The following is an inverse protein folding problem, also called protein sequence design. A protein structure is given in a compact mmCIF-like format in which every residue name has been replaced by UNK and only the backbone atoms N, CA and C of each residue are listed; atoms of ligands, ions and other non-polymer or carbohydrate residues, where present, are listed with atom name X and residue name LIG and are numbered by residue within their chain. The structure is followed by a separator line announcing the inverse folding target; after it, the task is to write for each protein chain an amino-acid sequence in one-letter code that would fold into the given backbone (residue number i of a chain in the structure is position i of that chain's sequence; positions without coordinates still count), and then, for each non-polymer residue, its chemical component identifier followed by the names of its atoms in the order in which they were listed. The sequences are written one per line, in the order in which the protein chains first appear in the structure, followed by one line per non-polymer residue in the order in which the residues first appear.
data_IF_194392267817
#
_entry.id   IF_194392267817
#
_cell.length_a   1.000
_cell.length_b   1.000
_cell.length_c   1.000
_cell.angle_alpha   90.00
_cell.angle_beta   90.00
_cell.angle_gamma   90.00
#
_symmetry.space_group_name_H-M   'P 1'
#
loop_
_entity.id
_entity.type
_entity.pdbx_description
1 polymer ?
#
# COMPACT_ATOMS: atom_id res chain seq x y z
N UNK A 1 36.68 -71.95 14.97
CA UNK A 1 36.77 -70.42 14.82
C UNK A 1 36.07 -70.11 13.53
N UNK A 2 35.36 -69.35 13.38
CA UNK A 2 35.25 -68.34 12.38
C UNK A 2 33.26 -67.44 13.29
N UNK A 3 33.62 -66.15 13.55
CA UNK A 3 32.91 -65.32 14.13
C UNK A 3 31.92 -64.61 12.95
N UNK A 4 31.10 -64.54 12.71
CA UNK A 4 30.09 -64.12 12.23
C UNK A 4 29.21 -62.70 12.97
N UNK A 5 29.85 -61.19 12.72
CA UNK A 5 29.78 -60.36 13.29
C UNK A 5 28.93 -59.58 12.76
N UNK A 6 28.02 -59.33 12.91
CA UNK A 6 26.83 -58.11 11.97
C UNK A 6 26.65 -57.30 12.55
N UNK A 7 27.15 -56.23 11.55
CA UNK A 7 27.27 -54.63 10.96
C UNK A 7 25.82 -53.73 11.52
N UNK A 8 25.57 -53.05 12.04
CA UNK A 8 24.47 -52.19 12.48
C UNK A 8 25.40 -51.53 11.89
N UNK A 9 24.88 -50.53 10.78
CA UNK A 9 25.00 -49.11 10.58
C UNK A 9 24.00 -47.67 11.28
N UNK A 10 24.50 -47.43 12.18
CA UNK A 10 23.40 -46.59 12.84
C UNK A 10 24.13 -45.35 12.25
N UNK A 11 23.58 -45.00 10.76
CA UNK A 11 23.57 -43.55 10.45
C UNK A 11 21.92 -42.85 11.02
N UNK A 12 21.70 -42.50 11.77
CA UNK A 12 20.79 -41.54 12.43
C UNK A 12 21.89 -40.05 12.29
N UNK A 13 21.61 -39.17 11.24
CA UNK A 13 21.84 -37.66 11.13
C UNK A 13 20.79 -37.21 12.13
N UNK A 14 21.22 -36.91 13.06
CA UNK A 14 20.32 -35.93 14.07
C UNK A 14 20.40 -34.69 13.71
N UNK A 15 19.33 -34.23 13.09
CA UNK A 15 18.27 -32.92 12.29
C UNK A 15 17.84 -32.36 13.76
N UNK A 16 19.14 -31.15 14.10
CA UNK A 16 18.91 -30.58 15.22
C UNK A 16 17.59 -29.35 15.34
N UNK A 17 16.50 -30.00 15.76
CA UNK A 17 15.61 -29.15 15.21
C UNK A 17 15.44 -27.78 16.30
N UNK A 18 16.24 -26.94 15.40
CA UNK A 18 16.30 -25.36 16.36
C UNK A 18 14.67 -25.02 16.08
N UNK A 19 14.38 -24.97 17.75
CA UNK A 19 13.09 -24.41 18.23
C UNK A 19 13.37 -22.73 17.61
N UNK A 20 12.86 -22.21 16.62
CA UNK A 20 12.16 -20.79 16.87
C UNK A 20 11.93 -20.08 17.77
N UNK A 21 12.55 -18.87 18.25
CA UNK A 21 11.89 -18.03 19.58
C UNK A 21 10.98 -17.27 18.44
N UNK A 22 10.05 -17.25 19.46
CA UNK A 22 8.50 -16.55 18.60
C UNK A 22 8.66 -14.98 18.78
N UNK A 23 8.25 -14.38 17.63
CA UNK A 23 8.21 -12.81 18.10
C UNK A 23 7.04 -11.89 18.72
N UNK A 24 6.90 -11.09 19.55
CA UNK A 24 5.51 -10.74 20.03
C UNK A 24 5.29 -9.34 19.35
N UNK A 25 4.77 -9.45 18.83
CA UNK A 25 4.52 -7.80 18.10
C UNK A 25 2.96 -7.19 18.93
N UNK A 26 3.48 -6.25 19.36
CA UNK A 26 2.21 -5.66 20.20
C UNK A 26 1.92 -4.49 19.44
N UNK A 27 0.80 -4.01 19.45
CA UNK A 27 0.08 -3.09 18.51
C UNK A 27 -1.04 -2.11 19.19
N UNK A 28 -0.24 -0.84 19.41
CA UNK A 28 -1.54 0.25 19.82
C UNK A 28 -2.87 0.52 19.48
N UNK A 29 -3.72 -0.59 19.85
CA UNK A 29 -5.09 0.38 18.83
C UNK A 29 -5.51 1.73 19.25
N UNK A 30 -5.41 2.42 18.04
CA UNK A 30 -5.55 3.78 18.08
C UNK A 30 -7.13 4.30 17.48
N UNK A 31 -8.06 3.96 18.57
CA UNK A 31 -9.46 3.96 18.52
C UNK A 31 -9.64 5.18 17.09
N UNK A 32 -9.41 5.94 17.20
CA UNK A 32 -9.39 7.17 15.87
C UNK A 32 -9.40 6.44 14.49
N UNK A 33 -9.57 5.12 14.53
CA UNK A 33 -8.54 4.53 13.19
C UNK A 33 -10.19 3.45 13.07
N UNK A 34 -10.43 3.19 14.05
CA UNK A 34 -11.68 1.96 14.07
C UNK A 34 -12.26 2.34 12.79
N UNK A 35 -12.68 1.42 11.69
CA UNK A 35 -13.57 1.46 11.06
C UNK A 35 -13.35 2.31 9.32
N UNK A 36 -12.26 3.26 9.80
CA UNK A 36 -11.37 3.84 8.20
C UNK A 36 -10.97 2.61 7.87
N UNK A 37 -11.20 2.99 6.51
CA UNK A 37 -10.39 2.64 5.33
C UNK A 37 -8.67 3.16 5.44
N UNK A 38 -7.74 2.79 5.11
CA UNK A 38 -6.34 3.54 5.48
C UNK A 38 -5.77 2.51 3.74
N UNK A 39 -5.38 3.65 2.99
CA UNK A 39 -4.51 3.28 2.05
C UNK A 39 -3.43 3.89 1.60
N UNK A 40 -2.53 3.31 2.30
CA UNK A 40 -0.43 3.91 1.63
C UNK A 40 -0.21 3.27 0.13
N UNK A 41 0.26 4.83 -0.53
CA UNK A 41 0.88 3.85 -1.26
C UNK A 41 2.21 4.09 -1.27
N UNK A 42 2.56 2.89 -1.93
CA UNK A 42 4.66 3.02 -2.07
C UNK A 42 5.23 3.97 -3.12
N UNK A 43 6.26 4.61 -2.37
CA UNK A 43 7.32 5.18 -3.51
C UNK A 43 7.64 4.29 -4.67
N UNK A 44 7.64 2.93 -4.86
CA UNK A 44 7.77 2.46 -5.80
C UNK A 44 6.83 2.19 -7.21
N UNK A 45 5.55 2.41 -6.54
CA UNK A 45 4.16 2.63 -7.27
C UNK A 45 4.41 4.00 -8.19
N UNK A 46 4.74 5.11 -7.17
CA UNK A 46 5.42 6.05 -8.12
C UNK A 46 5.95 6.60 -8.93
N UNK A 47 6.89 5.79 -8.43
CA UNK A 47 8.46 5.55 -9.83
C UNK A 47 8.35 4.91 -10.38
N UNK A 48 7.10 4.10 -10.91
CA UNK A 48 6.96 3.10 -12.25
C UNK A 48 6.24 4.10 -12.90
N UNK A 49 5.62 5.21 -12.85
CA UNK A 49 4.92 5.89 -13.29
C UNK A 49 5.11 6.99 -13.73
N UNK A 50 6.53 7.87 -13.96
CA UNK A 50 6.95 9.14 -13.58
C UNK A 50 6.74 9.87 -15.00
N UNK A 51 5.92 9.47 -16.05
CA UNK A 51 5.56 10.23 -17.29
C UNK A 51 4.32 10.50 -16.90
N UNK A 52 3.41 9.72 -15.85
CA UNK A 52 2.07 9.91 -15.54
C UNK A 52 1.44 11.27 -14.52
N UNK A 53 0.70 11.10 -14.43
CA UNK A 53 -0.15 12.10 -13.16
C UNK A 53 -0.50 10.96 -12.15
N UNK A 54 -0.54 11.36 -10.72
CA UNK A 54 -1.28 11.33 -9.51
C UNK A 54 -2.96 10.40 -9.68
N UNK A 55 -3.53 10.97 -10.82
CA UNK A 55 -4.54 10.35 -11.02
C UNK A 55 -4.44 9.01 -11.94
N UNK A 56 -3.30 9.24 -12.56
CA UNK A 56 -2.85 7.69 -13.39
C UNK A 56 -2.91 6.36 -11.92
N UNK A 57 -2.08 7.12 -10.64
CA UNK A 57 -1.56 6.06 -10.04
C UNK A 57 -2.34 5.76 -9.14
N UNK A 58 -3.40 6.89 -8.76
CA UNK A 58 -4.32 6.26 -7.54
C UNK A 58 -5.81 5.52 -8.24
N UNK A 59 -5.81 5.14 -9.63
CA UNK A 59 -6.62 4.77 -10.05
C UNK A 59 -6.36 3.47 -10.37
N UNK A 60 -5.35 2.93 -10.23
CA UNK A 60 -4.77 1.60 -10.51
C UNK A 60 -4.23 0.89 -8.48
N UNK A 61 -3.66 2.05 -8.02
CA UNK A 61 -3.11 1.54 -6.30
C UNK A 61 -4.22 1.78 -5.68
N UNK A 62 -5.40 2.75 -5.68
CA UNK A 62 -6.22 2.74 -4.64
C UNK A 62 -7.71 2.52 -4.92
N UNK A 63 -8.12 2.69 -3.83
CA UNK A 63 -9.69 2.29 -4.08
C UNK A 63 -10.82 3.82 -3.95
N UNK A 64 -10.04 4.74 -4.25
CA UNK A 64 -10.78 5.99 -4.40
C UNK A 64 -11.22 5.44 -6.27
N UNK A 65 -12.54 6.72 -6.39
CA UNK A 65 -13.12 6.88 -7.50
C UNK A 65 -12.22 7.63 -7.80
N UNK A 66 -11.73 7.35 -9.51
CA UNK A 66 -11.46 8.73 -9.96
C UNK A 66 -11.96 9.06 -11.55
N UNK A 67 -12.81 10.35 -11.72
CA UNK A 67 -13.48 10.29 -12.62
C UNK A 67 -12.57 11.54 -13.01
N UNK A 68 -12.15 10.68 -14.49
CA UNK A 68 -11.56 11.39 -15.54
C UNK A 68 -12.59 12.32 -16.21
N UNK A 69 -12.67 13.75 -17.02
CA UNK A 69 -13.20 14.13 -17.99
C UNK A 69 -13.01 14.11 -19.29
N UNK A 70 -11.87 13.23 -19.54
CA UNK A 70 -10.97 13.16 -21.09
C UNK A 70 -10.00 12.63 -20.51
N UNK A 71 -8.98 12.46 -21.98
CA UNK A 71 -7.51 11.80 -21.85
C UNK A 71 -6.86 13.34 -21.79
N UNK A 72 -5.83 13.17 -20.33
CA UNK A 72 -4.98 14.58 -19.96
C UNK A 72 -6.08 16.11 -19.51
N UNK A 73 -7.26 15.50 -19.47
CA UNK A 73 -8.05 16.55 -18.79
C UNK A 73 -8.11 16.49 -17.27
N UNK A 74 -8.82 17.20 -16.87
CA UNK A 74 -9.37 17.35 -15.55
C UNK A 74 -9.36 15.48 -14.88
N UNK A 75 -9.13 15.81 -13.94
CA UNK A 75 -9.18 14.16 -13.06
C UNK A 75 -9.58 14.22 -11.59
N UNK A 76 -10.88 14.21 -11.02
CA UNK A 76 -10.95 14.63 -9.68
C UNK A 76 -11.08 13.02 -9.02
N UNK A 77 -10.98 13.19 -7.42
CA UNK A 77 -11.27 12.02 -6.67
C UNK A 77 -12.35 11.94 -5.69
N UNK A 78 -13.43 11.09 -5.69
CA UNK A 78 -14.02 10.80 -4.76
C UNK A 78 -14.39 9.97 -3.97
N UNK A 79 -14.63 9.78 -2.67
CA UNK A 79 -14.91 8.61 -1.84
C UNK A 79 -16.45 8.34 -2.02
N UNK A 80 -16.69 6.72 -2.15
CA UNK A 80 -17.85 6.30 -1.94
C UNK A 80 -19.02 6.76 -3.05
N UNK A 81 -18.38 7.55 -4.18
CA UNK A 81 -19.79 7.94 -5.02
C UNK A 81 -20.12 9.17 -4.82
N UNK A 82 -19.42 9.84 -3.57
CA UNK A 82 -19.63 11.37 -3.39
C UNK A 82 -19.71 12.44 -4.79
N UNK A 83 -19.62 13.74 -4.26
CA UNK A 83 -19.33 14.79 -5.23
C UNK A 83 -17.87 15.12 -4.94
N UNK A 84 -16.46 15.61 -5.75
CA UNK A 84 -15.23 15.52 -5.17
C UNK A 84 -14.88 16.76 -4.27
N UNK A 85 -16.17 17.66 -4.32
CA UNK A 85 -16.23 18.82 -2.98
C UNK A 85 -16.14 18.57 -1.99
N UNK A 86 -16.65 16.99 -1.54
CA UNK A 86 -16.42 15.91 -0.07
C UNK A 86 -15.29 15.64 0.16
N UNK A 87 -14.48 15.64 -0.97
CA UNK A 87 -12.78 15.30 -0.43
C UNK A 87 -12.15 16.26 -0.08
N UNK A 88 -11.49 16.18 0.80
CA UNK A 88 -10.81 16.95 1.06
C UNK A 88 -9.37 16.49 1.14
N UNK A 89 -8.70 17.44 0.04
CA UNK A 89 -7.18 17.23 -0.09
C UNK A 89 -6.29 17.78 0.58
N UNK A 90 -5.14 16.75 1.63
CA UNK A 90 -4.05 18.06 2.13
C UNK A 90 -2.73 17.34 1.55
N UNK A 91 -1.82 18.59 1.65
CA UNK A 91 -0.77 18.62 0.76
C UNK A 91 0.26 18.95 2.47
N UNK A 92 1.71 17.81 3.10
CA UNK A 92 1.77 18.52 4.15
C UNK A 92 0.97 19.20 5.22
N UNK A 93 -0.50 18.75 5.62
CA UNK A 93 -1.32 19.34 6.46
C UNK A 93 -1.83 20.47 6.29
N UNK A 94 -1.07 21.06 4.65
CA UNK A 94 -2.18 22.25 4.40
C UNK A 94 -3.35 21.83 3.38
N UNK A 95 -4.48 22.16 3.33
CA UNK A 95 -5.57 21.93 2.15
C UNK A 95 -5.21 22.41 1.19
N UNK A 96 -5.73 21.65 -0.21
CA UNK A 96 -5.04 22.48 -1.27
C UNK A 96 -6.06 22.21 -2.19
N UNK A 97 -7.65 22.01 -2.20
CA UNK A 97 -8.48 21.87 -2.51
C UNK A 97 -8.54 23.58 -2.85
N UNK A 98 -9.05 23.84 -4.55
CA UNK A 98 -9.50 24.79 -4.85
C UNK A 98 -10.54 26.03 -3.83
N UNK A 99 -10.31 26.85 -3.42
CA UNK A 99 -11.35 27.53 -2.80
C UNK A 99 -12.44 28.05 -3.71
N UNK A 100 -12.96 27.99 -4.94
CA UNK A 100 -13.50 28.48 -6.05
C UNK A 100 -14.56 26.88 -6.31
N UNK A 101 -13.85 25.72 -6.29
CA UNK A 101 -14.78 24.86 -6.66
C UNK A 101 -14.69 23.79 -5.41
N UNK A 102 -13.82 23.64 -4.65
CA UNK A 102 -13.74 22.80 -3.70
C UNK A 102 -12.94 21.45 -4.02
N UNK A 103 -12.39 21.40 -5.04
CA UNK A 103 -11.83 20.04 -5.23
C UNK A 103 -10.42 20.32 -6.10
N UNK A 104 -10.05 19.37 -6.11
CA UNK A 104 -8.17 19.38 -6.94
C UNK A 104 -8.51 18.65 -7.90
N UNK A 105 -7.70 19.21 -9.11
CA UNK A 105 -7.33 18.42 -10.26
C UNK A 105 -5.88 17.47 -10.14
N UNK A 106 -6.11 16.23 -9.90
CA UNK A 106 -5.13 15.30 -10.32
C UNK A 106 -4.55 15.36 -11.21
N UNK A 107 -5.32 15.65 -12.43
CA UNK A 107 -4.37 15.81 -13.68
C UNK A 107 -3.03 16.71 -13.90
N UNK A 108 -2.76 17.86 -12.81
CA UNK A 108 -2.00 18.62 -12.90
C UNK A 108 -0.74 17.99 -12.00
N UNK A 109 -1.04 16.73 -11.02
CA UNK A 109 0.06 16.70 -9.95
C UNK A 109 0.65 15.88 -11.22
N UNK A 110 1.99 15.86 -11.51
CA UNK A 110 3.15 14.82 -11.57
C UNK A 110 2.72 13.64 -10.47
N UNK A 111 3.14 12.03 -11.08
CA UNK A 111 3.22 11.13 -9.88
C UNK A 111 4.22 10.91 -9.04
N UNK A 112 5.54 11.74 -9.90
CA UNK A 112 7.05 11.64 -9.28
C UNK A 112 7.28 12.60 -8.14
N UNK A 113 6.61 13.80 -7.90
CA UNK A 113 6.09 14.56 -7.20
C UNK A 113 5.91 14.35 -5.44
N UNK A 114 5.49 13.30 -5.48
CA UNK A 114 4.83 12.73 -3.98
C UNK A 114 5.85 11.69 -3.53
#
# INVERSE_FOLDING_TARGET
MMLLSGFTTHAQDSVEVRQLDSIRITARARLRDMGVQKTSLDSLELRNDITGSLAQVLTRTSTLFIKHYGRATLSTASFRGTSPSHTQVTWNGMKINSPMLGMVDFSTIPSYFV
#
